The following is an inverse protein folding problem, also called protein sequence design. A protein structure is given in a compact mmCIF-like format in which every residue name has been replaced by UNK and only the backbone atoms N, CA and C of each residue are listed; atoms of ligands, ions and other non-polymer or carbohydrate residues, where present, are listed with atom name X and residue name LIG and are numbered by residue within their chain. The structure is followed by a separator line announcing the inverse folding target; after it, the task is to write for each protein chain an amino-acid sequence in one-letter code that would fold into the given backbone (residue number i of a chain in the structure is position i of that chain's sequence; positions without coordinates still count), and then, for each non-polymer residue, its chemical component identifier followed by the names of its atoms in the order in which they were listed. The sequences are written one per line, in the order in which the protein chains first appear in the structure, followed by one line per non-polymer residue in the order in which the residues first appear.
data_IF_052697787958
#
_entry.id   IF_052697787958
#
_cell.length_a   1.000
_cell.length_b   1.000
_cell.length_c   1.000
_cell.angle_alpha   90.00
_cell.angle_beta   90.00
_cell.angle_gamma   90.00
#
_symmetry.space_group_name_H-M   'P 1'
#
loop_
_entity.id
_entity.type
_entity.pdbx_description
1 polymer ?
#
# COMPACT_ATOMS: atom_id res chain seq x y z
N UNK A 1 10.55 28.94 -16.10
CA UNK A 1 11.20 29.61 -15.20
C UNK A 1 11.84 28.76 -13.81
N UNK A 2 12.85 28.62 -13.58
CA UNK A 2 13.49 27.36 -13.10
C UNK A 2 13.50 28.35 -11.13
N UNK A 3 12.58 27.39 -10.65
CA UNK A 3 12.72 28.03 -9.02
C UNK A 3 14.18 27.05 -8.96
N UNK A 4 14.60 28.60 -7.74
CA UNK A 4 15.62 28.17 -7.10
C UNK A 4 15.81 27.53 -6.01
N UNK A 5 16.31 26.50 -5.88
CA UNK A 5 16.76 25.14 -5.29
C UNK A 5 17.62 25.83 -3.70
N UNK A 6 17.24 27.16 -3.28
CA UNK A 6 17.86 27.33 -2.01
C UNK A 6 17.03 27.79 -0.76
N UNK A 7 16.00 27.02 -0.46
CA UNK A 7 15.05 27.04 0.38
C UNK A 7 15.02 25.43 1.51
N UNK A 8 15.26 24.46 0.68
CA UNK A 8 15.36 23.08 1.44
C UNK A 8 16.67 23.08 2.32
N UNK A 9 17.67 23.81 2.00
CA UNK A 9 18.89 22.80 2.51
C UNK A 9 18.97 23.26 3.79
N UNK A 10 18.11 24.01 5.03
CA UNK A 10 17.93 24.67 6.08
C UNK A 10 17.73 23.69 7.45
N UNK A 11 17.62 21.65 7.13
CA UNK A 11 16.67 21.46 8.51
C UNK A 11 16.92 19.97 7.52
N UNK A 12 17.59 19.50 6.61
CA UNK A 12 17.82 18.06 6.45
C UNK A 12 19.39 18.31 6.91
N UNK A 13 19.26 17.12 7.98
CA UNK A 13 20.61 16.26 8.12
C UNK A 13 21.76 16.60 7.30
N UNK A 14 23.02 16.83 7.78
CA UNK A 14 24.25 17.26 6.75
C UNK A 14 24.39 15.28 5.93
N UNK A 15 23.72 14.03 6.97
CA UNK A 15 23.90 12.66 5.90
C UNK A 15 22.85 12.69 4.81
N UNK A 16 22.33 14.03 4.37
CA UNK A 16 21.02 14.05 2.95
C UNK A 16 22.03 14.52 1.87
N UNK A 17 23.34 15.30 2.22
CA UNK A 17 24.25 15.25 0.75
C UNK A 17 24.72 14.10 0.13
N UNK A 18 24.64 14.23 -0.94
CA UNK A 18 24.65 13.54 -2.18
C UNK A 18 25.95 12.71 -2.19
N UNK A 19 26.58 12.28 -1.50
CA UNK A 19 28.16 11.74 -1.49
C UNK A 19 28.21 10.40 -0.81
N UNK A 20 26.66 10.12 -0.06
CA UNK A 20 26.56 8.97 1.00
C UNK A 20 25.43 8.17 0.71
N UNK A 21 24.43 8.02 -0.59
CA UNK A 21 23.19 7.56 -0.70
C UNK A 21 23.38 5.99 0.08
N UNK A 22 23.24 5.61 1.61
CA UNK A 22 23.14 4.11 1.96
C UNK A 22 22.01 3.83 0.88
N UNK A 23 22.31 2.54 0.38
CA UNK A 23 21.54 1.84 -0.60
C UNK A 23 20.85 1.07 0.54
N UNK A 24 19.80 1.51 1.10
CA UNK A 24 18.90 0.82 2.42
C UNK A 24 18.30 -0.17 1.46
N UNK A 25 17.50 -0.23 0.45
CA UNK A 25 17.41 -1.47 -0.68
C UNK A 25 18.45 -2.76 -0.10
N UNK A 26 19.19 -2.19 -0.50
CA UNK A 26 20.47 -3.41 -0.20
C UNK A 26 20.67 -4.30 1.17
N UNK A 27 20.28 -3.64 2.01
CA UNK A 27 20.47 -3.82 3.63
C UNK A 27 19.00 -4.79 3.64
N UNK A 28 17.90 -3.79 3.51
CA UNK A 28 16.91 -4.36 3.92
C UNK A 28 16.05 -5.19 3.20
N UNK A 29 16.45 -5.41 2.02
CA UNK A 29 15.39 -6.68 1.05
C UNK A 29 15.94 -7.83 2.05
N UNK A 30 17.43 -8.25 1.92
CA UNK A 30 17.47 -9.34 2.10
C UNK A 30 17.07 -10.18 3.87
N UNK A 31 17.06 -8.78 4.48
CA UNK A 31 16.43 -8.56 5.59
C UNK A 31 14.96 -8.95 5.95
N UNK A 32 14.58 -8.28 5.17
CA UNK A 32 12.96 -8.88 4.64
C UNK A 32 12.71 -10.59 3.65
N UNK A 33 13.33 -10.63 3.44
CA UNK A 33 13.48 -12.42 2.81
C UNK A 33 13.58 -13.26 4.27
N UNK A 34 14.67 -13.17 4.67
CA UNK A 34 14.97 -13.72 6.09
C UNK A 34 13.42 -13.78 6.82
N UNK A 35 13.39 -12.66 7.46
CA UNK A 35 12.77 -12.47 8.49
C UNK A 35 11.09 -11.76 8.17
N UNK A 36 11.00 -11.68 7.05
CA UNK A 36 9.46 -11.24 7.14
C UNK A 36 8.49 -12.26 7.31
N UNK A 37 7.53 -11.52 7.65
CA UNK A 37 6.02 -12.51 8.68
C UNK A 37 5.69 -13.17 7.20
N UNK A 38 5.52 -14.27 7.42
CA UNK A 38 4.04 -15.29 6.78
C UNK A 38 3.16 -14.94 6.78
N UNK A 39 2.31 -14.34 5.35
CA UNK A 39 1.07 -13.65 5.32
C UNK A 39 0.18 -14.53 4.44
N UNK A 40 -0.90 -14.94 4.50
CA UNK A 40 -1.78 -15.68 3.61
C UNK A 40 -1.86 -14.45 2.09
N UNK A 41 -1.75 -13.10 2.06
CA UNK A 41 -1.69 -13.01 0.82
C UNK A 41 -0.40 -11.81 0.41
N UNK A 42 0.75 -12.41 1.49
CA UNK A 42 2.00 -12.26 1.06
C UNK A 42 3.13 -13.37 0.18
N UNK A 43 2.66 -12.95 -1.14
CA UNK A 43 3.02 -14.16 -1.62
C UNK A 43 4.24 -13.28 -2.59
N UNK A 44 6.07 -13.70 -2.36
CA UNK A 44 6.90 -12.57 -2.82
C UNK A 44 6.84 -12.47 -4.47
N UNK A 45 7.01 -13.99 -5.24
CA UNK A 45 6.83 -14.16 -6.37
C UNK A 45 5.78 -13.80 -7.02
N UNK A 46 5.41 -12.93 -7.91
CA UNK A 46 4.18 -12.94 -8.85
C UNK A 46 2.73 -12.67 -8.06
N UNK A 47 2.75 -11.72 -7.01
CA UNK A 47 2.19 -11.77 -6.05
C UNK A 47 0.31 -11.89 -7.34
N UNK A 48 -1.00 -12.39 -6.65
CA UNK A 48 -2.27 -11.92 -7.23
C UNK A 48 -2.64 -10.62 -7.15
N UNK A 49 -2.79 -10.09 -7.91
CA UNK A 49 -3.80 -8.41 -8.05
C UNK A 49 -4.85 -8.52 -7.01
N UNK A 50 -5.68 -9.57 -7.17
CA UNK A 50 -6.93 -9.61 -6.35
C UNK A 50 -6.20 -9.85 -4.61
N UNK A 51 -5.62 -10.66 -4.26
CA UNK A 51 -5.69 -11.27 -3.25
C UNK A 51 -4.81 -9.49 -2.65
N UNK A 52 -3.71 -9.25 -3.51
CA UNK A 52 -3.45 -7.53 -2.66
C UNK A 52 -4.09 -6.82 -2.28
N UNK A 53 -4.97 -6.52 -3.17
CA UNK A 53 -5.93 -5.59 -3.10
C UNK A 53 -7.28 -5.75 -1.83
N UNK A 54 -7.57 -7.36 -1.72
CA UNK A 54 -8.18 -7.35 -0.80
C UNK A 54 -7.86 -7.51 0.78
N UNK A 55 -6.49 -7.93 0.54
CA UNK A 55 -5.91 -7.73 1.80
C UNK A 55 -5.82 -6.12 2.62
N UNK A 56 -5.21 -5.00 1.43
CA UNK A 56 -4.82 -3.96 1.74
C UNK A 56 -6.32 -3.20 2.15
N UNK A 57 -7.55 -3.43 1.85
CA UNK A 57 -8.93 -3.34 2.10
C UNK A 57 -9.32 -3.79 3.24
N UNK A 58 -8.68 -4.75 3.62
CA UNK A 58 -9.19 -5.31 5.35
C UNK A 58 -8.47 -4.84 6.29
N UNK A 59 -7.06 -4.68 6.03
CA UNK A 59 -6.18 -3.86 6.63
C UNK A 59 -6.16 -2.66 7.02
N UNK A 60 -7.32 -1.83 6.29
CA UNK A 60 -7.44 -0.32 7.13
C UNK A 60 -8.07 -0.69 8.23
N UNK A 61 -6.93 0.19 9.14
CA UNK A 61 -7.31 0.00 10.30
C UNK A 61 -8.23 -0.87 10.78
N UNK A 62 -7.82 -2.37 10.55
CA UNK A 62 -7.55 -3.85 11.01
C UNK A 62 -6.39 -4.19 11.56
N UNK A 63 -6.26 -5.32 12.63
CA UNK A 63 -5.29 -5.56 13.01
C UNK A 63 -4.44 -6.66 11.81
N UNK A 64 -3.46 -7.35 11.82
CA UNK A 64 -3.30 -8.47 10.82
C UNK A 64 -4.12 -10.09 11.24
N UNK A 65 -4.02 -10.18 12.40
CA UNK A 65 -4.62 -11.40 13.25
C UNK A 65 -5.62 -11.31 12.78
N UNK A 66 -6.67 -9.99 13.06
CA UNK A 66 -8.09 -10.21 12.51
C UNK A 66 -8.25 -10.39 10.97
N UNK A 67 -7.58 -9.87 10.21
CA UNK A 67 -7.75 -9.81 8.99
C UNK A 67 -7.16 -11.21 8.37
N UNK A 68 -6.71 -12.43 9.08
CA UNK A 68 -6.04 -13.79 8.62
C UNK A 68 -7.49 -14.44 8.01
N UNK A 69 -8.23 -14.22 9.10
CA UNK A 69 -9.61 -15.25 9.53
C UNK A 69 -10.72 -14.87 8.46
N UNK A 70 -10.70 -13.84 8.12
CA UNK A 70 -11.45 -13.00 7.21
C UNK A 70 -11.03 -12.87 5.71
N UNK A 71 -9.70 -12.85 5.31
CA UNK A 71 -8.86 -13.13 4.19
C UNK A 71 -9.28 -14.45 3.65
N UNK A 72 -8.71 -15.67 4.08
CA UNK A 72 -9.22 -17.02 4.44
C UNK A 72 -10.57 -17.46 4.14
N UNK A 73 -11.44 -16.73 4.77
CA UNK A 73 -13.19 -16.72 4.56
C UNK A 73 -13.43 -16.41 2.99
N UNK A 74 -13.10 -14.91 2.57
CA UNK A 74 -13.56 -14.88 1.35
C UNK A 74 -12.87 -15.40 0.45
N UNK A 75 -11.17 -15.57 0.20
CA UNK A 75 -10.69 -16.26 -1.15
C UNK A 75 -11.64 -17.89 -0.82
N UNK A 76 -11.74 -18.44 -0.28
CA UNK A 76 -12.69 -19.63 -0.40
C UNK A 76 -14.20 -19.32 -0.48
N UNK A 77 -14.99 -18.28 -0.72
CA UNK A 77 -15.89 -18.13 -0.72
C UNK A 77 -16.13 -17.51 -2.31
N UNK A 78 -14.96 -16.69 -2.74
CA UNK A 78 -15.64 -15.55 -3.99
C UNK A 78 -13.72 -15.72 -4.22
N UNK A 79 -12.79 -17.11 -5.11
CA UNK A 79 -11.58 -17.21 -5.10
C UNK A 79 -11.15 -15.67 -6.58
N UNK A 80 -12.11 -15.79 -7.26
CA UNK A 80 -11.43 -14.34 -7.74
C UNK A 80 -12.38 -13.22 -7.39
N UNK A 81 -11.75 -11.95 -8.14
CA UNK A 81 -12.56 -10.72 -8.24
C UNK A 81 -13.91 -10.95 -8.89
N UNK A 82 -14.47 -11.67 -9.79
CA UNK A 82 -15.42 -11.81 -11.05
C UNK A 82 -16.45 -12.85 -10.06
N UNK A 83 -16.16 -13.71 -8.91
CA UNK A 83 -16.60 -14.44 -8.01
C UNK A 83 -17.35 -12.98 -6.69
N UNK A 84 -16.64 -12.33 -6.83
CA UNK A 84 -16.69 -11.17 -5.39
C UNK A 84 -17.46 -10.29 -6.03
N UNK A 85 -17.21 -9.90 -7.41
CA UNK A 85 -18.38 -8.73 -8.40
C UNK A 85 -19.67 -9.73 -8.29
N UNK A 86 -19.90 -10.67 -8.58
CA UNK A 86 -21.20 -11.43 -8.77
C UNK A 86 -21.47 -12.24 -7.41
N UNK A 87 -21.08 -11.34 -6.63
CA UNK A 87 -22.15 -11.68 -4.92
C UNK A 87 -22.96 -10.57 -4.74
N UNK A 88 -24.16 -11.12 -3.90
CA UNK A 88 -24.97 -9.86 -3.51
C UNK A 88 -24.20 -8.69 -2.34
N UNK A 89 -24.68 -7.28 -2.42
CA UNK A 89 -24.18 -6.73 -1.26
C UNK A 89 -24.31 -7.14 -0.24
N UNK A 90 -25.10 -7.96 0.59
CA UNK A 90 -25.73 -8.52 1.77
C UNK A 90 -24.40 -9.74 1.92
N UNK A 91 -24.36 -10.62 1.44
CA UNK A 91 -23.77 -11.74 1.43
C UNK A 91 -22.11 -11.14 1.72
N UNK A 92 -21.53 -10.10 0.92
CA UNK A 92 -20.14 -9.43 1.56
C UNK A 92 -20.26 -8.69 2.79
N UNK A 93 -21.38 -8.31 3.35
CA UNK A 93 -22.08 -7.74 4.49
C UNK A 93 -21.59 -8.53 5.54
N UNK A 94 -22.76 -9.89 5.25
CA UNK A 94 -22.56 -11.21 6.34
C UNK A 94 -21.63 -11.74 6.26
N UNK A 95 -20.88 -11.69 5.36
CA UNK A 95 -19.29 -12.16 5.70
C UNK A 95 -18.11 -11.35 6.11
N UNK A 96 -18.68 -9.63 5.94
CA UNK A 96 -17.64 -8.81 6.95
C UNK A 96 -18.48 -8.65 8.39
N UNK A 97 -19.00 -9.24 8.73
CA UNK A 97 -19.12 -8.92 10.06
C UNK A 97 -18.24 -8.95 11.05
N UNK A 98 -18.38 -8.24 12.13
CA UNK A 98 -17.06 -8.45 12.90
C UNK A 98 -15.86 -7.58 12.66
N UNK A 99 -15.70 -7.12 11.04
CA UNK A 99 -14.45 -6.47 11.08
C UNK A 99 -14.70 -5.19 10.99
N UNK A 100 -15.81 -4.40 11.13
CA UNK A 100 -16.57 -3.12 11.72
C UNK A 100 -16.39 -2.21 10.42
N UNK A 101 -16.80 -0.84 10.69
CA UNK A 101 -16.23 -0.24 9.42
C UNK A 101 -17.05 -0.38 8.37
N UNK A 102 -18.52 -0.94 8.23
CA UNK A 102 -18.86 -1.88 6.87
C UNK A 102 -19.14 -0.63 5.66
N UNK A 103 -18.28 0.65 5.69
CA UNK A 103 -18.27 1.51 4.44
C UNK A 103 -17.02 0.92 3.26
N UNK A 104 -16.16 0.44 4.24
CA UNK A 104 -14.79 -0.64 3.38
C UNK A 104 -15.72 -1.68 2.79
N UNK A 105 -17.02 -2.35 3.45
CA UNK A 105 -17.25 -3.66 2.53
C UNK A 105 -17.99 -3.14 1.51
N UNK A 106 -18.75 -2.22 1.71
CA UNK A 106 -19.46 -1.43 0.56
C UNK A 106 -18.73 -1.19 -0.72
N UNK A 107 -17.46 -0.44 -0.46
CA UNK A 107 -16.55 -0.06 -1.26
C UNK A 107 -15.81 -1.17 -2.08
N UNK A 108 -16.05 -2.41 -1.02
CA UNK A 108 -14.89 -3.15 -1.49
C UNK A 108 -15.58 -4.36 -2.61
N UNK A 109 -17.35 -3.99 -2.44
CA UNK A 109 -18.07 -4.90 -3.23
C UNK A 109 -18.06 -3.97 -4.86
N UNK A 110 -18.62 -2.45 -4.31
CA UNK A 110 -18.55 -1.28 -5.29
C UNK A 110 -16.96 -1.79 -6.33
N UNK A 111 -15.94 -1.33 -5.76
CA UNK A 111 -14.63 -1.35 -6.78
C UNK A 111 -14.53 -3.14 -7.58
N UNK A 112 -14.86 -4.04 -6.83
CA UNK A 112 -15.14 -5.28 -7.37
C UNK A 112 -15.84 -5.31 -8.65
N UNK A 113 -17.06 -5.11 -8.43
CA UNK A 113 -18.10 -4.39 -9.74
C UNK A 113 -17.27 -3.96 -10.75
N UNK A 114 -16.96 -2.51 -10.58
CA UNK A 114 -16.11 -1.66 -11.10
C UNK A 114 -14.61 -2.40 -12.08
N UNK A 115 -14.23 -2.85 -11.02
CA UNK A 115 -12.74 -3.81 -11.61
C UNK A 115 -13.51 -4.62 -13.15
N UNK A 116 -14.64 -5.45 -12.97
CA UNK A 116 -15.08 -6.32 -13.67
C UNK A 116 -15.49 -5.39 -14.76
N UNK A 117 -16.16 -4.69 -14.58
CA UNK A 117 -17.05 -3.99 -15.97
C UNK A 117 -16.56 -3.08 -16.63
N UNK A 118 -15.28 -1.76 -16.11
CA UNK A 118 -14.39 -1.64 -16.44
C UNK A 118 -13.32 -1.93 -16.92
N UNK A 119 -12.67 -3.05 -16.55
CA UNK A 119 -10.89 -3.46 -16.63
C UNK A 119 -11.37 -4.83 -16.77
N UNK A 120 -12.79 -5.26 -17.53
CA UNK A 120 -12.68 -6.98 -17.92
C UNK A 120 -11.87 -8.03 -16.64
N UNK A 121 -11.81 -7.77 -15.42
CA UNK A 121 -11.12 -8.22 -13.88
C UNK A 121 -10.17 -8.10 -13.44
N UNK A 122 -9.33 -7.51 -14.50
CA UNK A 122 -7.70 -7.32 -14.29
C UNK A 122 -7.94 -5.85 -13.62
N UNK A 123 -7.28 -6.10 -12.74
CA UNK A 123 -7.02 -4.31 -11.84
C UNK A 123 -5.83 -3.80 -12.21
N UNK A 124 -6.09 -2.25 -12.74
CA UNK A 124 -5.17 -1.22 -13.56
C UNK A 124 -4.05 -1.55 -12.52
N UNK A 125 -2.81 -0.92 -13.51
CA UNK A 125 -1.39 -1.15 -12.45
C UNK A 125 -1.09 0.19 -12.78
N UNK A 126 -1.47 1.46 -12.74
CA UNK A 126 -0.68 2.66 -12.33
C UNK A 126 -1.87 3.44 -11.22
N UNK A 127 -0.67 3.85 -10.31
CA UNK A 127 -1.14 4.67 -9.23
C UNK A 127 -2.69 5.18 -9.46
N UNK A 128 -2.63 6.50 -10.20
CA UNK A 128 -3.94 7.06 -10.92
C UNK A 128 -4.86 6.37 -10.87
N UNK A 129 -5.12 5.23 -12.03
CA UNK A 129 -6.10 4.15 -12.08
C UNK A 129 -6.72 3.18 -10.79
N UNK A 130 -5.77 3.15 -9.83
CA UNK A 130 -6.28 2.59 -8.61
C UNK A 130 -6.85 3.56 -7.76
N UNK A 131 -6.17 4.62 -8.15
CA UNK A 131 -7.37 5.76 -6.78
C UNK A 131 -8.50 6.18 -7.40
N UNK A 132 -9.20 5.82 -8.49
CA UNK A 132 -10.22 6.34 -9.36
C UNK A 132 -11.09 4.51 -8.97
N UNK A 133 -10.93 3.69 -8.17
CA UNK A 133 -11.29 3.16 -7.80
C UNK A 133 -11.80 2.78 -6.39
N UNK A 134 -13.35 3.02 -6.20
CA UNK A 134 -14.17 2.84 -4.63
C UNK A 134 -13.34 2.37 -3.81
N UNK A 135 -13.02 2.82 -2.77
CA UNK A 135 -12.17 2.63 -1.16
C UNK A 135 -10.98 2.58 -1.48
N UNK A 136 -9.86 3.27 -2.55
CA UNK A 136 -8.79 2.84 -2.61
C UNK A 136 -8.32 4.79 -2.81
N UNK A 137 -7.94 4.93 -1.75
CA UNK A 137 -7.26 6.14 -1.55
C UNK A 137 -5.59 5.77 -1.62
N UNK A 138 -4.78 7.46 -1.41
CA UNK A 138 -3.63 7.50 -2.61
C UNK A 138 -2.65 6.08 -1.51
N UNK A 139 -2.77 6.23 -0.64
CA UNK A 139 -1.66 5.01 0.54
C UNK A 139 -2.04 3.69 -0.21
N UNK A 140 -3.49 2.98 -0.53
CA UNK A 140 -3.64 1.69 -0.67
C UNK A 140 -3.51 1.79 -2.71
N UNK A 141 -3.53 2.92 -3.47
CA UNK A 141 -3.60 2.66 -4.57
C UNK A 141 -1.49 2.11 -4.90
N UNK A 142 -0.85 3.34 -4.11
CA UNK A 142 0.50 3.10 -4.00
C UNK A 142 1.23 1.86 -3.62
N UNK A 143 0.44 1.04 -2.40
CA UNK A 143 0.94 -0.30 -1.86
C UNK A 143 0.14 -1.13 -2.94
N UNK A 144 -1.09 -0.92 -3.98
CA UNK A 144 -1.29 -1.95 -4.58
C UNK A 144 -0.18 -1.94 -5.64
N UNK A 145 -0.33 -0.81 -6.39
CA UNK A 145 0.86 -0.59 -6.99
C UNK A 145 2.34 -1.47 -7.02
N UNK A 146 2.71 -0.79 -5.94
CA UNK A 146 4.33 -1.40 -5.34
C UNK A 146 4.41 -2.74 -5.18
N UNK A 147 3.25 -3.36 -4.31
CA UNK A 147 3.21 -4.81 -4.25
C UNK A 147 2.91 -5.69 -5.48
N UNK A 148 1.62 -5.62 -5.84
CA UNK A 148 1.04 -6.32 -6.83
C UNK A 148 1.80 -6.10 -8.20
N UNK A 149 1.92 -4.77 -8.70
CA UNK A 149 2.69 -4.23 -10.27
C UNK A 149 4.16 -4.38 -9.82
N UNK A 150 4.84 -4.58 -8.90
CA UNK A 150 6.18 -4.21 -8.61
C UNK A 150 6.41 -2.70 -9.18
N UNK A 151 5.62 -1.52 -9.03
CA UNK A 151 5.84 -0.25 -9.81
C UNK A 151 6.57 0.21 -8.70
N UNK A 152 7.61 1.49 -9.05
CA UNK A 152 8.22 2.01 -8.47
C UNK A 152 7.15 3.18 -7.56
N UNK A 153 6.75 2.65 -6.45
CA UNK A 153 5.92 3.64 -5.95
C UNK A 153 5.85 3.76 -4.28
N UNK A 154 6.18 5.07 -4.25
CA UNK A 154 6.93 5.59 -2.84
C UNK A 154 5.46 5.55 -1.80
N UNK A 155 5.30 4.25 -0.68
CA UNK A 155 4.06 3.93 0.47
C UNK A 155 4.77 4.44 1.48
N UNK A 156 4.07 5.45 1.62
CA UNK A 156 4.23 6.43 3.04
C UNK A 156 2.54 6.18 3.68
N UNK A 157 2.95 5.60 5.12
CA UNK A 157 1.88 5.51 6.51
C UNK A 157 2.64 6.17 7.38
N UNK A 158 1.77 5.79 8.75
CA UNK A 158 2.46 6.33 9.84
C UNK A 158 3.62 5.65 10.36
N UNK A 159 3.82 4.24 9.82
CA UNK A 159 4.93 3.42 10.47
C UNK A 159 6.01 3.79 9.80
N UNK A 160 5.81 4.10 8.55
CA UNK A 160 7.02 4.67 7.15
C UNK A 160 7.57 6.08 7.91
N UNK A 161 6.39 7.22 8.26
CA UNK A 161 7.15 8.06 8.52
C UNK A 161 7.81 8.12 9.50
N UNK A 162 7.67 6.89 10.96
CA UNK A 162 7.80 6.80 12.39
C UNK A 162 9.66 6.47 11.65
N UNK A 163 9.57 5.56 11.15
CA UNK A 163 10.80 5.00 10.73
C UNK A 163 11.76 5.99 10.19
N UNK A 164 11.30 6.62 9.28
CA UNK A 164 12.09 7.57 8.36
C UNK A 164 12.86 8.23 9.32
N UNK A 165 11.69 9.60 10.17
CA UNK A 165 11.78 9.99 11.16
C UNK A 165 13.42 9.81 11.96
N UNK A 166 12.71 8.50 12.41
CA UNK A 166 14.36 7.85 13.07
C UNK A 166 15.66 8.15 12.36
N UNK A 167 15.59 7.21 11.22
CA UNK A 167 16.51 6.82 10.33
C UNK A 167 17.57 8.07 9.87
N UNK A 168 16.31 9.09 9.70
CA UNK A 168 17.09 10.69 9.77
C UNK A 168 17.00 11.55 10.59
N UNK A 169 17.13 11.26 11.63
CA UNK A 169 16.61 12.49 13.18
C UNK A 169 15.73 13.55 12.92
N UNK A 170 14.53 13.09 12.46
CA UNK A 170 13.92 14.63 11.85
C UNK A 170 12.79 14.56 13.19
N UNK A 171 13.41 16.08 13.26
CA UNK A 171 12.22 16.50 14.83
C UNK A 171 11.94 17.75 14.47
N UNK A 172 10.91 17.42 13.43
CA UNK A 172 10.22 18.67 13.16
C UNK A 172 8.62 18.02 13.53
N UNK A 173 6.97 18.81 13.24
CA UNK A 173 6.28 18.71 13.70
C UNK A 173 5.40 17.96 12.85
N UNK A 174 4.23 17.21 13.02
CA UNK A 174 3.89 15.41 12.29
C UNK A 174 3.47 16.26 11.25
N UNK A 175 2.57 17.59 10.82
CA UNK A 175 2.31 18.01 9.22
C UNK A 175 3.69 17.79 8.38
N UNK A 176 4.68 18.56 8.92
CA UNK A 176 5.89 18.60 8.20
C UNK A 176 6.32 17.40 7.67
N UNK A 177 6.64 16.86 8.96
CA UNK A 177 7.26 15.55 8.93
C UNK A 177 6.91 14.32 8.00
N UNK A 178 5.31 14.48 8.03
CA UNK A 178 4.55 13.29 6.78
C UNK A 178 5.35 13.74 5.42
N UNK A 179 5.35 15.63 5.09
CA UNK A 179 6.12 16.20 3.67
C UNK A 179 7.33 15.69 3.83
N UNK A 180 7.90 15.92 4.68
CA UNK A 180 9.31 15.15 4.45
C UNK A 180 9.80 13.59 4.73
N UNK A 181 8.95 12.94 5.06
CA UNK A 181 8.68 11.18 4.53
C UNK A 181 8.82 11.21 3.64
N UNK A 182 7.41 11.79 2.81
CA UNK A 182 7.14 11.90 1.03
C UNK A 182 8.33 11.97 0.28
N UNK A 183 8.75 12.91 0.59
CA UNK A 183 10.20 13.39 -0.07
C UNK A 183 10.93 12.93 -0.20
N UNK A 184 11.86 12.10 1.12
CA UNK A 184 12.68 11.41 1.44
C UNK A 184 12.36 9.95 0.86
N UNK A 185 11.53 9.41 0.92
CA UNK A 185 10.62 7.97 0.62
C UNK A 185 11.12 7.55 -1.31
N UNK A 186 10.75 8.76 -1.86
CA UNK A 186 10.43 8.70 -3.13
C UNK A 186 11.97 9.06 -4.01
N UNK A 187 13.25 9.44 -3.13
CA UNK A 187 14.56 9.21 -3.05
C UNK A 187 15.15 7.57 -3.05
N UNK A 188 14.18 7.15 -1.94
CA UNK A 188 14.89 6.06 -1.11
C UNK A 188 13.93 4.74 -2.19
N UNK A 189 13.28 4.75 -2.76
CA UNK A 189 12.25 3.82 -3.98
C UNK A 189 13.33 3.39 -4.90
N UNK A 190 13.89 2.30 -5.34
CA UNK A 190 14.40 2.22 -6.17
C UNK A 190 13.86 2.07 -7.50
N UNK A 191 14.29 2.89 -8.73
CA UNK A 191 13.65 2.77 -10.30
C UNK A 191 13.36 1.54 -10.81
N UNK A 192 14.40 0.45 -10.21
CA UNK A 192 14.21 -0.94 -11.16
C UNK A 192 14.19 -1.56 -9.44
N UNK A 193 13.49 -2.54 -9.81
CA UNK A 193 13.78 -3.66 -8.77
C UNK A 193 14.20 -5.01 -9.60
#
# INVERSE_FOLDING_TARGET
RFVKNSDYNHHMPKLYHHSYRIDIASLLLPWFYCYGRALPWRVLNNPDPYHVWLSEMMLQQTTVTTVKKYFETFINRWPTVHDLAGATLDQVLHAWQGLGYYARARNLHACAVKVVQSYQGQFPTTVDALEGLPGIGPYSASAIAAIAFQQPASVVDTNIERVVARLFALTVSPPKLRQDARTIMKDLVPTKR
#
